data_IF_539752565179
#
_entry.id   IF_539752565179
#
_cell.length_a   1.000
_cell.length_b   1.000
_cell.length_c   1.000
_cell.angle_alpha   90.00
_cell.angle_beta   90.00
_cell.angle_gamma   90.00
#
_symmetry.space_group_name_H-M   'P 1'
#
loop_
_entity.id
_entity.type
_entity.pdbx_description
1 polymer ?
#
# COMPACT_ATOMS: atom_id res chain seq x y z
N UNK A 1 -23.23 44.36 -39.37
CA UNK A 1 -23.17 44.64 -38.11
C UNK A 1 -22.84 43.04 -38.06
N UNK A 2 -21.43 43.16 -37.14
CA UNK A 2 -21.03 42.07 -36.53
C UNK A 2 -21.43 41.48 -35.54
N UNK A 3 -21.55 40.09 -35.60
CA UNK A 3 -22.06 39.16 -34.52
C UNK A 3 -20.46 39.70 -33.41
N UNK A 4 -20.56 39.81 -32.26
CA UNK A 4 -19.51 39.61 -31.53
C UNK A 4 -19.71 38.27 -30.96
N UNK A 5 -18.58 37.61 -30.68
CA UNK A 5 -18.44 36.07 -30.00
C UNK A 5 -19.34 36.33 -28.19
N UNK A 6 -19.75 35.56 -28.29
CA UNK A 6 -20.07 35.05 -26.65
C UNK A 6 -18.88 33.90 -26.39
N UNK A 7 -17.99 35.05 -25.38
CA UNK A 7 -17.09 34.74 -25.08
C UNK A 7 -17.74 33.49 -23.82
N UNK A 8 -18.34 32.69 -23.79
CA UNK A 8 -18.59 31.36 -22.60
C UNK A 8 -17.36 30.60 -21.53
N UNK A 9 -17.20 31.96 -20.73
CA UNK A 9 -16.00 31.83 -19.12
C UNK A 9 -16.86 30.90 -18.51
N UNK A 10 -16.85 30.19 -18.57
CA UNK A 10 -17.25 28.89 -17.54
C UNK A 10 -16.25 28.97 -16.83
N UNK A 11 -16.59 28.76 -15.71
CA UNK A 11 -15.27 28.81 -14.66
C UNK A 11 -15.14 27.22 -14.50
N UNK A 12 -13.80 27.02 -15.33
CA UNK A 12 -12.93 25.29 -14.90
C UNK A 12 -13.30 25.24 -13.54
N UNK A 13 -14.02 24.18 -12.87
CA UNK A 13 -14.21 23.65 -11.69
C UNK A 13 -12.84 22.88 -11.42
N UNK A 14 -12.00 23.31 -11.00
CA UNK A 14 -10.78 22.77 -10.78
C UNK A 14 -11.08 21.42 -9.86
N UNK A 15 -11.39 20.62 -10.18
CA UNK A 15 -12.02 18.98 -9.70
C UNK A 15 -10.66 19.26 -8.21
N UNK A 16 -10.64 19.64 -7.12
CA UNK A 16 -9.50 19.33 -6.25
C UNK A 16 -9.80 17.58 -6.04
N UNK A 17 -8.72 16.77 -6.65
CA UNK A 17 -8.15 15.37 -6.53
C UNK A 17 -8.49 15.71 -4.88
N UNK A 18 -9.59 15.04 -4.02
CA UNK A 18 -9.43 14.93 -2.92
C UNK A 18 -8.34 13.55 -2.97
N UNK A 19 -7.30 13.84 -2.42
CA UNK A 19 -6.17 12.47 -1.76
C UNK A 19 -6.78 11.75 -0.51
N UNK A 20 -8.07 10.89 -1.14
CA UNK A 20 -8.64 10.01 -0.22
C UNK A 20 -7.20 9.13 0.47
N UNK A 21 -7.16 9.62 2.03
CA UNK A 21 -6.36 9.20 2.43
C UNK A 21 -5.79 7.47 2.27
N UNK A 22 -4.62 7.29 1.71
CA UNK A 22 -4.57 5.56 0.91
C UNK A 22 -4.32 4.75 2.06
N UNK A 23 -4.91 4.86 3.35
CA UNK A 23 -4.58 3.91 4.37
C UNK A 23 -6.18 3.82 5.23
N UNK A 24 -6.42 2.75 5.70
CA UNK A 24 -7.51 2.57 6.54
C UNK A 24 -6.93 3.04 7.83
N UNK A 25 -7.85 3.81 8.75
CA UNK A 25 -7.28 4.85 10.02
C UNK A 25 -7.08 3.72 11.13
N UNK A 26 -6.24 3.74 12.16
CA UNK A 26 -5.63 3.25 13.00
C UNK A 26 -5.70 4.21 14.31
N UNK A 27 -6.82 5.12 14.26
CA UNK A 27 -7.03 5.57 15.46
C UNK A 27 -8.29 4.72 16.42
N UNK A 28 -7.79 5.02 17.56
CA UNK A 28 -8.59 4.37 18.85
C UNK A 28 -10.28 4.21 18.48
N UNK A 29 -10.66 5.10 18.55
CA UNK A 29 -12.05 5.09 17.87
C UNK A 29 -12.43 4.49 17.01
N UNK A 30 -11.77 4.26 15.90
CA UNK A 30 -12.48 3.06 14.70
C UNK A 30 -11.60 1.97 14.93
N UNK A 31 -10.86 1.49 15.39
CA UNK A 31 -10.62 0.35 16.48
C UNK A 31 -11.61 -0.60 17.59
N UNK A 32 -11.97 0.53 18.41
CA UNK A 32 -13.58 0.18 18.69
C UNK A 32 -14.63 -0.13 18.00
N UNK A 33 -15.43 0.95 16.82
CA UNK A 33 -16.15 0.76 16.23
C UNK A 33 -15.83 -0.82 15.46
N UNK A 34 -15.06 -0.95 14.85
CA UNK A 34 -14.56 -2.19 14.18
C UNK A 34 -14.92 -3.45 15.08
N UNK A 35 -14.63 -3.40 16.51
CA UNK A 35 -14.52 -4.59 17.25
C UNK A 35 -15.97 -4.58 17.81
N UNK A 36 -16.46 -3.82 17.92
CA UNK A 36 -18.09 -3.82 17.57
C UNK A 36 -18.88 -4.48 16.84
N UNK A 37 -18.17 -4.70 15.35
CA UNK A 37 -18.97 -4.91 14.70
C UNK A 37 -18.57 -6.60 14.66
N UNK A 38 -17.45 -6.89 14.87
CA UNK A 38 -16.83 -8.36 14.63
C UNK A 38 -17.26 -9.04 15.53
N UNK A 39 -17.12 -10.86 15.58
CA UNK A 39 -17.93 -11.57 16.48
C UNK A 39 -17.10 -11.43 18.25
N UNK A 40 -17.73 -11.98 19.48
CA UNK A 40 -16.98 -11.57 20.47
C UNK A 40 -15.69 -12.52 20.84
N UNK A 41 -15.02 -13.04 19.48
CA UNK A 41 -13.99 -13.81 19.88
C UNK A 41 -12.69 -12.97 19.40
N UNK A 42 -13.23 -11.75 18.91
CA UNK A 42 -11.80 -11.01 18.23
C UNK A 42 -11.67 -9.42 19.16
N UNK A 43 -10.03 -9.49 19.41
CA UNK A 43 -9.68 -8.26 20.32
C UNK A 43 -9.09 -6.89 19.73
N UNK A 44 -9.53 -5.47 20.27
CA UNK A 44 -9.18 -4.63 19.18
C UNK A 44 -7.74 -4.33 18.88
N UNK A 45 -6.87 -5.01 20.01
CA UNK A 45 -5.49 -5.34 19.61
C UNK A 45 -5.22 -6.13 18.40
N UNK A 46 -6.39 -7.39 18.14
CA UNK A 46 -6.14 -8.37 16.78
C UNK A 46 -6.66 -7.06 15.68
N UNK A 47 -7.71 -6.51 15.61
CA UNK A 47 -8.05 -5.70 14.64
C UNK A 47 -7.09 -4.37 14.16
N UNK A 48 -6.35 -3.88 15.69
CA UNK A 48 -5.28 -3.14 14.92
C UNK A 48 -3.80 -3.83 14.23
N UNK A 49 -3.63 -4.82 14.61
CA UNK A 49 -2.94 -5.71 14.20
C UNK A 49 -3.19 -5.80 12.43
N UNK A 50 -4.43 -6.15 12.24
CA UNK A 50 -4.81 -6.19 10.89
C UNK A 50 -5.02 -4.60 10.06
N UNK A 51 -5.35 -4.22 10.87
CA UNK A 51 -5.14 -2.44 10.16
C UNK A 51 -3.29 -2.34 9.73
N UNK A 52 -3.20 -2.59 10.72
CA UNK A 52 -1.65 -1.91 10.75
C UNK A 52 -1.12 -2.77 9.07
N UNK A 53 -1.49 -4.13 9.59
CA UNK A 53 -1.00 -5.37 7.68
C UNK A 53 -1.76 -4.17 6.56
N UNK A 54 -3.08 -4.45 6.68
CA UNK A 54 -3.36 -3.89 5.38
C UNK A 54 -3.04 -2.54 5.26
N UNK A 55 -2.46 -1.71 6.11
CA UNK A 55 -2.01 0.02 5.86
C UNK A 55 -0.42 -0.53 5.38
N UNK A 56 0.02 -1.76 6.15
CA UNK A 56 1.61 -1.94 5.22
C UNK A 56 1.09 -2.43 4.05
N UNK A 57 0.42 -3.26 3.06
CA UNK A 57 -0.28 -3.54 2.02
C UNK A 57 -0.36 -2.54 1.50
N UNK A 58 -0.94 -1.27 1.39
CA UNK A 58 -1.29 -0.37 0.58
C UNK A 58 -0.44 0.86 0.86
N UNK A 59 0.41 1.15 1.81
CA UNK A 59 1.43 2.15 1.95
C UNK A 59 2.75 1.62 1.82
N UNK A 60 3.17 0.17 1.12
CA UNK A 60 4.13 -0.15 0.80
C UNK A 60 5.05 -0.32 -0.75
N UNK A 61 5.77 -0.91 -0.40
CA UNK A 61 5.74 -1.44 -2.46
C UNK A 61 4.70 -2.07 -3.07
N UNK A 62 4.35 -1.94 -4.20
CA UNK A 62 3.33 -2.55 -5.03
C UNK A 62 3.62 -4.14 -4.83
N UNK A 63 2.78 -5.33 -4.97
CA UNK A 63 3.05 -6.37 -5.53
C UNK A 63 3.57 -6.89 -6.86
N UNK A 64 4.60 -7.14 -7.36
CA UNK A 64 5.50 -7.07 -8.67
C UNK A 64 6.99 -6.33 -8.42
N UNK A 65 6.67 -5.34 -7.68
CA UNK A 65 7.98 -4.70 -7.51
C UNK A 65 9.64 -5.93 -6.99
N UNK A 66 10.42 -5.37 -7.77
CA UNK A 66 11.61 -6.11 -7.90
C UNK A 66 13.09 -5.15 -7.22
N UNK A 67 13.49 -5.67 -6.12
CA UNK A 67 14.88 -4.72 -5.62
C UNK A 67 16.23 -5.65 -5.65
N UNK A 68 17.30 -5.21 -5.44
CA UNK A 68 18.65 -5.70 -5.25
C UNK A 68 19.36 -5.62 -4.23
N UNK A 69 19.26 -6.26 -3.67
CA UNK A 69 20.25 -6.24 -1.71
C UNK A 69 21.82 -5.74 -2.30
N UNK A 70 22.21 -5.51 -1.58
CA UNK A 70 23.84 -4.91 -1.34
C UNK A 70 24.85 -6.35 -2.34
N UNK A 71 24.68 -7.30 -1.15
CA UNK A 71 25.55 -8.62 -2.14
C UNK A 71 24.82 -9.23 -3.21
N UNK A 72 24.04 -8.67 -4.27
CA UNK A 72 23.35 -9.21 -5.14
C UNK A 72 22.20 -10.27 -4.78
N UNK A 73 21.69 -9.82 -3.64
CA UNK A 73 20.36 -10.57 -3.82
C UNK A 73 19.12 -9.95 -4.26
N UNK A 74 18.28 -11.10 -4.84
CA UNK A 74 16.92 -10.25 -5.65
C UNK A 74 15.78 -10.85 -4.81
N UNK A 75 14.93 -9.56 -4.36
CA UNK A 75 13.77 -9.79 -3.87
C UNK A 75 12.58 -9.16 -4.55
N UNK A 76 11.33 -9.94 -4.70
CA UNK A 76 10.45 -9.60 -5.45
C UNK A 76 9.20 -9.34 -4.25
N UNK A 77 8.24 -8.11 -4.20
CA UNK A 77 7.25 -8.13 -3.75
C UNK A 77 5.96 -9.22 -4.26
N UNK A 78 5.64 -10.05 -3.17
CA UNK A 78 4.31 -11.12 -3.64
C UNK A 78 3.08 -11.41 -2.90
N UNK A 79 1.94 -11.00 -3.11
CA UNK A 79 1.00 -11.59 -2.58
C UNK A 79 1.13 -13.66 -1.90
N UNK A 80 1.19 -13.76 -0.67
CA UNK A 80 0.49 -15.22 -0.49
C UNK A 80 -0.11 -15.48 0.72
N UNK A 81 -1.55 -16.10 -0.24
CA UNK A 81 -2.54 -15.79 0.99
C UNK A 81 -3.25 -14.97 1.48
N UNK A 82 -3.49 -13.93 0.62
CA UNK A 82 -3.41 -12.38 1.24
C UNK A 82 -2.59 -11.45 1.94
N UNK A 83 -1.49 -11.93 2.23
CA UNK A 83 -0.42 -11.44 2.68
C UNK A 83 0.85 -10.77 1.82
N UNK A 84 0.83 -9.59 2.00
CA UNK A 84 2.71 -8.93 0.84
C UNK A 84 3.50 -9.26 1.97
N UNK A 85 4.38 -9.76 0.76
CA UNK A 85 6.09 -9.93 1.41
C UNK A 85 6.66 -9.89 0.44
N UNK A 86 8.26 -9.72 0.75
CA UNK A 86 9.00 -10.06 0.05
C UNK A 86 9.34 -11.52 -0.01
N UNK A 87 9.57 -12.03 -1.45
CA UNK A 87 10.41 -13.44 -1.57
C UNK A 87 11.69 -12.73 -1.83
N UNK A 88 12.54 -13.22 -1.30
CA UNK A 88 14.34 -12.71 -1.12
C UNK A 88 14.78 -13.98 -1.34
N UNK A 89 15.83 -14.03 -2.68
CA UNK A 89 16.81 -15.46 -3.19
C UNK A 89 17.96 -14.84 -3.01
N UNK A 90 19.20 -15.23 -2.37
CA UNK A 90 20.61 -15.04 -2.24
C UNK A 90 21.18 -16.17 -3.41
N UNK A 91 21.56 -15.32 -4.34
CA UNK A 91 21.92 -16.07 -5.29
C UNK A 91 23.38 -16.85 -5.36
N UNK A 92 23.85 -16.55 -3.82
CA UNK A 92 25.49 -17.17 -3.65
C UNK A 92 25.19 -18.57 -3.14
N UNK A 93 24.32 -19.01 -2.40
CA UNK A 93 23.67 -20.44 -2.07
C UNK A 93 22.43 -20.79 -2.57
N UNK A 94 21.54 -20.13 -3.11
CA UNK A 94 20.32 -20.24 -3.59
C UNK A 94 18.85 -20.55 -2.38
N UNK A 95 19.44 -19.64 -1.33
CA UNK A 95 18.37 -19.77 -0.05
C UNK A 95 17.40 -19.05 -0.44
N UNK A 96 15.98 -19.37 -0.12
CA UNK A 96 15.17 -18.14 -0.13
C UNK A 96 14.36 -18.16 1.39
N UNK A 97 13.85 -16.74 1.40
CA UNK A 97 13.31 -16.59 2.81
C UNK A 97 12.20 -15.27 2.60
N UNK A 98 11.39 -14.83 3.63
CA UNK A 98 10.37 -13.86 3.09
C UNK A 98 10.76 -12.79 4.28
N UNK A 99 10.52 -11.51 4.14
CA UNK A 99 9.90 -10.82 4.77
C UNK A 99 8.88 -9.49 4.64
N UNK A 100 8.38 -9.01 5.62
CA UNK A 100 7.21 -8.99 5.59
C UNK A 100 7.74 -7.14 6.24
N UNK A 101 8.63 -6.60 5.82
CA UNK A 101 8.58 -5.18 5.72
C UNK A 101 7.52 -4.63 4.27
N UNK A 102 7.29 -3.47 4.29
CA UNK A 102 6.64 -3.03 3.68
C UNK A 102 7.24 -2.50 2.29
N UNK A 103 8.63 -1.34 2.89
CA UNK A 103 9.28 -1.48 1.51
C UNK A 103 10.74 -1.84 1.72
N UNK A 104 11.97 -2.29 1.53
CA UNK A 104 13.24 -2.81 1.12
C UNK A 104 14.42 -1.42 1.06
N UNK A 105 15.41 -1.11 1.71
CA UNK A 105 16.29 0.05 1.64
C UNK A 105 17.18 -0.84 0.62
N UNK A 106 16.61 -1.16 -0.26
CA UNK A 106 17.36 -1.84 -1.12
C UNK A 106 17.23 -1.17 -2.32
N UNK A 107 17.86 -1.12 -3.68
CA UNK A 107 17.87 -0.51 -5.35
C UNK A 107 16.37 -1.33 -5.78
N UNK A 108 15.76 -0.47 -5.99
CA UNK A 108 14.50 -0.82 -7.33
C UNK A 108 14.75 -1.17 -8.62
N UNK A 109 14.76 -2.30 -9.17
CA UNK A 109 15.49 -2.61 -10.36
C UNK A 109 14.05 -3.04 -11.31
N UNK A 110 13.36 -3.03 -10.96
CA UNK A 110 11.87 -3.12 -11.84
C UNK A 110 10.56 -3.22 -10.78
N UNK A 111 9.29 -3.43 -11.39
CA UNK A 111 8.37 -3.33 -10.68
C UNK A 111 7.27 -2.36 -11.74
N UNK A 112 6.02 -2.51 -11.22
CA UNK A 112 4.98 -1.46 -11.87
C UNK A 112 4.95 0.00 -11.65
#
# INVERSE_FOLDING_TARGET
>A
MDPKPIVDDEPAVEMQESEEPTGVPTTDDFVERVNGMTPGDITPQQILSVITAINHATTGDPVGTARRGPNGEFATRVNRQGVDMWQIVNPADGSLWYDFAPTLPWTQIGGN
#
